data_IF_953410999395
#
_entry.id   IF_953410999395
#
_cell.length_a   1.000
_cell.length_b   1.000
_cell.length_c   1.000
_cell.angle_alpha   90.00
_cell.angle_beta   90.00
_cell.angle_gamma   90.00
#
_symmetry.space_group_name_H-M   'P 1'
#
loop_
_entity.id
_entity.type
_entity.pdbx_description
1 polymer ?
#
# COMPACT_ATOMS: atom_id res chain seq x y z
N UNK A 1 47.12 -34.22 -6.38
CA UNK A 1 46.32 -33.57 -5.38
C UNK A 1 45.58 -33.23 -6.80
N UNK A 2 43.67 -33.24 -6.73
CA UNK A 2 42.68 -32.80 -7.58
C UNK A 2 41.62 -33.44 -7.21
N UNK A 3 41.28 -34.78 -6.63
CA UNK A 3 39.99 -35.03 -6.36
C UNK A 3 39.11 -34.50 -5.49
N UNK A 4 39.65 -34.50 -4.28
CA UNK A 4 38.90 -33.89 -3.16
C UNK A 4 38.67 -32.28 -3.33
N UNK A 5 39.44 -31.34 -3.71
CA UNK A 5 38.87 -29.90 -4.32
C UNK A 5 37.67 -30.18 -5.19
N UNK A 6 37.48 -31.18 -6.48
CA UNK A 6 36.86 -31.04 -7.14
C UNK A 6 35.25 -31.31 -6.69
N UNK A 7 35.15 -32.76 -5.38
CA UNK A 7 33.64 -32.90 -4.64
C UNK A 7 33.16 -31.58 -3.98
N UNK A 8 34.84 -31.10 -3.41
CA UNK A 8 34.15 -29.79 -2.39
C UNK A 8 33.51 -28.92 -3.28
N UNK A 9 33.78 -28.88 -4.38
CA UNK A 9 32.94 -27.58 -5.04
C UNK A 9 31.85 -28.18 -5.74
N UNK A 10 31.95 -29.43 -6.10
CA UNK A 10 30.48 -29.87 -6.48
C UNK A 10 29.63 -29.79 -5.41
N UNK A 11 30.08 -29.94 -4.37
CA UNK A 11 29.26 -30.00 -2.90
C UNK A 11 28.58 -28.49 -2.97
N UNK A 12 29.54 -27.59 -2.79
CA UNK A 12 29.18 -26.24 -2.53
C UNK A 12 28.19 -25.74 -4.10
N UNK A 13 28.48 -26.51 -4.86
CA UNK A 13 27.69 -26.04 -6.53
C UNK A 13 26.04 -26.82 -5.84
N UNK A 14 26.21 -28.04 -5.36
CA UNK A 14 24.96 -28.68 -4.85
C UNK A 14 24.15 -27.63 -3.98
N UNK A 15 24.58 -27.06 -3.17
CA UNK A 15 24.03 -26.13 -2.01
C UNK A 15 23.34 -24.79 -2.60
N UNK A 16 24.55 -24.36 -3.10
CA UNK A 16 24.16 -23.39 -4.03
C UNK A 16 22.74 -22.97 -4.71
N UNK A 17 23.14 -23.96 -5.65
CA UNK A 17 21.67 -24.51 -6.50
C UNK A 17 20.97 -24.76 -5.41
N UNK A 18 20.76 -25.34 -4.56
CA UNK A 18 19.37 -25.87 -3.65
C UNK A 18 18.95 -24.49 -2.68
N UNK A 19 19.74 -23.94 -2.30
CA UNK A 19 19.27 -22.20 -1.66
C UNK A 19 19.29 -21.18 -2.87
N UNK A 20 19.44 -21.30 -4.20
CA UNK A 20 18.70 -20.43 -4.68
C UNK A 20 17.77 -20.52 -5.15
N UNK A 21 17.09 -21.76 -5.62
CA UNK A 21 16.05 -22.75 -5.96
C UNK A 21 15.17 -22.21 -4.63
N UNK A 22 15.17 -22.44 -3.83
CA UNK A 22 14.53 -21.96 -2.73
C UNK A 22 14.08 -20.53 -2.79
N UNK A 23 15.16 -19.48 -2.79
CA UNK A 23 14.55 -18.23 -2.91
C UNK A 23 13.98 -17.78 -4.38
N UNK A 24 14.24 -18.58 -5.54
CA UNK A 24 13.55 -18.20 -7.00
C UNK A 24 12.19 -18.74 -6.49
N UNK A 25 11.59 -19.93 -5.76
CA UNK A 25 10.28 -20.45 -5.52
C UNK A 25 9.83 -19.28 -4.41
N UNK A 26 10.05 -18.61 -3.59
CA UNK A 26 9.74 -17.97 -2.25
C UNK A 26 9.37 -16.66 -3.00
N UNK A 27 10.52 -15.85 -4.00
CA UNK A 27 10.14 -15.10 -4.33
C UNK A 27 8.46 -14.51 -4.78
N UNK A 28 8.66 -15.38 -6.37
CA UNK A 28 6.75 -15.42 -6.80
C UNK A 28 5.28 -15.46 -5.46
N UNK A 29 5.75 -16.13 -4.63
CA UNK A 29 4.63 -16.84 -3.66
C UNK A 29 4.51 -15.14 -3.18
N UNK A 30 5.50 -14.90 -2.53
CA UNK A 30 5.18 -13.56 -1.86
C UNK A 30 4.88 -11.91 -3.20
N UNK A 31 4.91 -12.17 -4.28
CA UNK A 31 4.69 -11.38 -5.11
C UNK A 31 3.22 -11.81 -5.40
N UNK A 32 2.69 -13.14 -5.39
CA UNK A 32 1.29 -13.03 -5.75
C UNK A 32 -0.05 -13.03 -4.31
N UNK A 33 0.95 -12.91 -3.07
CA UNK A 33 0.62 -12.71 -1.24
C UNK A 33 0.39 -11.37 -1.51
N UNK A 34 1.23 -10.40 -2.38
CA UNK A 34 1.29 -9.14 -2.44
C UNK A 34 0.09 -8.84 -3.27
N UNK A 35 -0.09 -9.24 -3.91
CA UNK A 35 -1.14 -8.77 -5.35
C UNK A 35 -2.46 -9.35 -4.85
N UNK A 36 -3.00 -10.22 -3.42
CA UNK A 36 -3.93 -10.59 -3.71
C UNK A 36 -4.65 -9.30 -1.94
N UNK A 37 -3.64 -9.17 -1.65
CA UNK A 37 -3.39 -7.84 -0.26
C UNK A 37 -4.01 -6.39 -0.92
N UNK A 38 -3.29 -5.77 -2.66
CA UNK A 38 -3.99 -5.21 -2.97
C UNK A 38 -4.92 -4.92 -3.45
N UNK A 39 -5.72 -6.05 -4.03
CA UNK A 39 -6.89 -5.64 -5.05
C UNK A 39 -8.05 -5.83 -3.79
N UNK A 40 -8.36 -6.33 -2.74
CA UNK A 40 -8.66 -6.25 -1.82
C UNK A 40 -9.66 -5.25 -1.52
N UNK A 41 -8.91 -4.11 -1.10
CA UNK A 41 -9.51 -2.96 -0.71
C UNK A 41 -10.19 -1.78 -1.50
N UNK A 42 -9.62 -2.68 -3.24
CA UNK A 42 -10.59 -1.24 -3.94
C UNK A 42 -11.68 -1.61 -4.02
N UNK A 43 -12.40 -2.52 -4.19
CA UNK A 43 -14.15 -3.32 -4.03
C UNK A 43 -14.66 -2.40 -3.00
N UNK A 44 -14.09 -2.83 -1.56
CA UNK A 44 -14.75 -1.86 -0.38
C UNK A 44 -15.08 -0.42 -0.51
N UNK A 45 -14.21 -0.03 -0.94
CA UNK A 45 -13.82 1.64 -1.11
C UNK A 45 -14.71 2.37 -2.22
N UNK A 46 -14.97 1.27 -3.39
CA UNK A 46 -16.15 1.64 -4.59
C UNK A 46 -17.58 1.61 -3.54
N UNK A 47 -17.50 0.75 -3.32
CA UNK A 47 -19.59 0.57 -2.61
C UNK A 47 -19.53 2.09 -1.32
N UNK A 48 -17.95 1.83 -0.46
CA UNK A 48 -18.44 3.25 0.48
C UNK A 48 -18.53 4.77 -0.05
N UNK A 49 -18.08 4.82 -1.56
CA UNK A 49 -18.42 6.06 -2.34
C UNK A 49 -19.81 5.63 -2.75
N UNK A 50 -20.25 5.14 -3.30
CA UNK A 50 -21.88 4.73 -3.60
C UNK A 50 -22.47 4.86 -2.54
N UNK A 51 -22.54 4.66 -1.06
CA UNK A 51 -23.06 4.74 0.07
C UNK A 51 -23.26 5.91 -0.12
N UNK A 52 -22.16 6.94 0.47
CA UNK A 52 -21.72 8.40 0.18
C UNK A 52 -22.60 9.23 -0.51
N UNK A 53 -22.48 9.14 -1.93
CA UNK A 53 -23.13 9.39 -3.14
C UNK A 53 -24.49 9.39 -3.35
N UNK A 54 -25.21 8.07 -2.89
CA UNK A 54 -26.89 7.53 -2.99
C UNK A 54 -27.07 8.81 -1.49
N UNK A 55 -26.59 8.82 -1.02
CA UNK A 55 -27.13 9.72 0.40
C UNK A 55 -27.15 10.97 0.54
N UNK A 56 -25.78 11.74 -0.16
CA UNK A 56 -25.80 13.06 -0.02
C UNK A 56 -25.72 13.88 -1.49
N UNK A 57 -25.95 12.74 -2.56
CA UNK A 57 -26.38 13.44 -3.80
C UNK A 57 -24.81 13.46 -4.44
N UNK A 58 -25.05 14.11 -5.90
CA UNK A 58 -24.22 14.36 -7.23
C UNK A 58 -23.04 15.03 -6.39
N UNK A 59 -23.31 16.28 -5.84
CA UNK A 59 -22.68 17.28 -5.92
C UNK A 59 -21.66 17.62 -4.95
N UNK A 60 -21.03 16.29 -4.25
CA UNK A 60 -19.78 15.87 -3.50
C UNK A 60 -18.31 16.20 -3.72
N UNK A 61 -18.56 15.51 -5.19
CA UNK A 61 -17.01 15.61 -5.88
C UNK A 61 -17.04 17.42 -5.91
N UNK A 62 -17.85 18.01 -6.18
CA UNK A 62 -17.25 19.41 -6.38
C UNK A 62 -17.21 20.04 -5.41
N UNK A 63 -17.70 19.80 -3.86
CA UNK A 63 -17.34 20.10 -2.56
C UNK A 63 -16.13 19.89 -1.96
N UNK A 64 -15.72 17.95 -2.26
CA UNK A 64 -14.28 17.73 -2.40
C UNK A 64 -13.22 18.74 -2.74
N UNK A 65 -13.33 18.54 -4.28
CA UNK A 65 -12.09 19.80 -4.99
C UNK A 65 -11.77 20.73 -4.33
N UNK A 66 -12.69 21.49 -3.97
CA UNK A 66 -12.68 22.89 -3.11
C UNK A 66 -12.15 22.95 -1.96
N UNK A 67 -12.87 21.71 -1.71
CA UNK A 67 -12.32 21.46 0.30
C UNK A 67 -10.74 21.18 0.61
N UNK A 68 -9.91 20.22 -1.08
CA UNK A 68 -8.33 20.25 -0.76
C UNK A 68 -7.76 20.96 -0.84
N UNK A 69 -6.74 21.78 -0.48
CA UNK A 69 -5.89 22.72 -0.46
C UNK A 69 -4.64 22.19 -0.11
N UNK A 70 -4.07 21.18 1.01
CA UNK A 70 -2.90 20.49 0.82
C UNK A 70 -3.39 19.05 0.99
N UNK A 71 -2.14 18.12 0.60
CA UNK A 71 -2.10 16.72 0.99
C UNK A 71 -2.09 16.84 2.36
N UNK A 72 -3.47 15.81 2.93
CA UNK A 72 -3.40 15.54 4.31
C UNK A 72 -2.45 14.30 4.55
N UNK A 73 -2.43 13.22 3.34
CA UNK A 73 -1.38 12.10 3.90
C UNK A 73 -0.23 12.87 3.03
N UNK A 74 0.83 12.43 3.04
CA UNK A 74 2.38 12.45 2.48
C UNK A 74 2.70 10.95 3.04
N UNK A 75 3.43 10.94 1.64
CA UNK A 75 4.55 9.44 1.48
C UNK A 75 5.75 9.67 1.85
N UNK A 76 6.27 9.30 2.17
CA UNK A 76 7.65 9.07 2.71
C UNK A 76 8.42 7.95 2.44
N UNK A 77 9.15 7.90 1.60
CA UNK A 77 10.15 6.34 1.23
C UNK A 77 10.76 6.02 2.33
N UNK A 78 10.90 5.54 2.95
CA UNK A 78 11.83 4.78 3.89
C UNK A 78 12.84 3.94 3.48
N UNK A 79 14.30 3.49 4.10
CA UNK A 79 15.01 3.03 3.74
C UNK A 79 14.79 1.63 3.59
N UNK A 80 15.35 1.15 2.52
CA UNK A 80 15.45 -0.17 1.55
C UNK A 80 15.09 -1.54 3.28
N UNK A 81 13.84 -2.33 3.20
CA UNK A 81 13.70 -3.42 3.63
C UNK A 81 14.35 -4.63 2.88
N UNK A 82 15.33 -5.36 3.65
CA UNK A 82 15.84 -6.68 3.13
C UNK A 82 15.20 -7.83 3.06
N UNK A 83 14.43 -8.01 2.03
CA UNK A 83 13.68 -9.17 1.80
C UNK A 83 14.20 -10.35 0.97
N UNK A 84 14.65 -11.13 1.41
CA UNK A 84 15.58 -12.22 0.80
C UNK A 84 16.51 -11.92 -0.25
N UNK A 85 17.23 -11.25 -0.26
CA UNK A 85 18.56 -10.52 -1.05
C UNK A 85 18.06 -9.42 -1.84
N UNK A 86 16.72 -9.22 -1.75
CA UNK A 86 16.34 -7.60 -3.06
C UNK A 86 15.98 -6.36 -2.05
N UNK A 87 17.00 -5.25 -1.89
CA UNK A 87 16.26 -4.05 -1.70
C UNK A 87 15.01 -3.44 -2.20
N UNK A 88 13.85 -3.86 -1.29
CA UNK A 88 12.64 -3.03 -1.66
C UNK A 88 12.58 -1.81 -1.21
N UNK A 89 12.06 -0.54 -1.81
CA UNK A 89 11.24 0.03 -1.30
C UNK A 89 10.26 -0.01 -0.33
N UNK A 90 9.96 0.22 0.73
CA UNK A 90 9.43 0.62 1.67
C UNK A 90 8.17 2.15 1.34
N UNK A 91 6.84 2.41 1.58
CA UNK A 91 6.33 3.43 2.16
C UNK A 91 5.79 3.57 3.20
N UNK A 92 5.78 5.01 3.68
CA UNK A 92 5.07 5.27 5.09
C UNK A 92 4.49 6.12 4.76
N UNK A 93 3.08 6.18 5.43
CA UNK A 93 2.01 7.28 5.36
C UNK A 93 2.60 8.24 6.48
N UNK A 94 2.64 9.50 6.62
CA UNK A 94 2.35 10.06 7.32
C UNK A 94 1.63 11.58 7.24
N UNK A 95 0.20 11.29 8.39
CA UNK A 95 -0.87 11.86 8.83
C UNK A 95 -0.10 13.07 9.16
N UNK A 96 -0.66 14.44 8.67
CA UNK A 96 -0.45 15.89 9.06
C UNK A 96 -2.21 16.37 9.12
N UNK A 97 -2.01 16.32 10.44
CA UNK A 97 -3.24 16.73 10.92
C UNK A 97 -3.32 18.66 10.68
N UNK A 98 -3.94 18.81 8.97
CA UNK A 98 -4.29 20.10 8.97
C UNK A 98 -6.11 20.01 8.94
N UNK A 99 -6.75 20.59 10.14
CA UNK A 99 -7.99 20.78 10.65
C UNK A 99 -8.37 22.11 9.93
N UNK A 100 -8.46 22.33 8.69
CA UNK A 100 -9.28 23.80 8.43
C UNK A 100 -10.88 23.62 8.13
N UNK A 101 -11.77 23.43 9.40
CA UNK A 101 -13.25 23.29 9.05
C UNK A 101 -13.33 24.62 9.17
N UNK A 102 -13.40 25.40 8.03
CA UNK A 102 -14.29 26.73 8.02
C UNK A 102 -15.83 26.24 8.35
N UNK A 103 -15.60 26.92 9.76
CA UNK A 103 -17.19 26.88 10.83
C UNK A 103 -18.38 28.26 10.30
N UNK A 104 -18.43 28.08 8.59
CA UNK A 104 -19.23 29.39 8.22
C UNK A 104 -21.26 28.83 7.73
N UNK A 105 -21.02 27.32 7.56
CA UNK A 105 -22.35 26.35 7.13
C UNK A 105 -23.08 25.48 7.94
N UNK A 106 -22.51 25.27 9.19
CA UNK A 106 -23.20 24.75 10.13
C UNK A 106 -24.83 25.74 10.96
N UNK A 107 -25.15 27.06 10.61
CA UNK A 107 -26.28 27.81 11.22
C UNK A 107 -27.31 27.31 10.07
N UNK A 108 -27.28 27.03 8.87
CA UNK A 108 -28.36 26.29 8.08
C UNK A 108 -28.75 25.09 8.22
N UNK A 109 -28.69 24.83 8.88
CA UNK A 109 -29.09 23.01 8.80
C UNK A 109 -30.43 22.88 10.41
N UNK A 110 -30.05 24.04 11.27
CA UNK A 110 -31.14 23.88 12.54
C UNK A 110 -32.46 24.84 12.64
N UNK A 111 -32.49 24.81 11.28
CA UNK A 111 -34.04 25.73 11.20
C UNK A 111 -35.45 24.92 10.35
N UNK A 112 -35.18 23.69 10.15
CA UNK A 112 -36.00 22.68 9.01
C UNK A 112 -36.18 21.00 9.68
N UNK A 113 -36.48 20.78 11.41
CA UNK A 113 -37.29 19.82 11.45
C UNK A 113 -38.63 20.38 12.40
N UNK A 114 -39.60 19.82 11.79
CA UNK A 114 -41.25 20.66 12.77
C UNK A 114 -40.78 19.71 14.50
#
# INVERSE_FOLDING_TARGET
MNLNLVKQRLKGAQTGHSQLKKKVEHSPRDFERSLKRSIKPSELAAFSLAEVTYTSGNEIGYQLQESVKEASFRSRLIKQTSLVSSFLPLLSIELRLVVVVSYQNLSLIQSSYP
#
